data_IF_165090433607
#
_entry.id   IF_165090433607
#
_cell.length_a   1.000
_cell.length_b   1.000
_cell.length_c   1.000
_cell.angle_alpha   90.00
_cell.angle_beta   90.00
_cell.angle_gamma   90.00
#
_symmetry.space_group_name_H-M   'P 1'
#
loop_
_entity.id
_entity.type
_entity.pdbx_description
1 polymer ?
#
# COMPACT_ATOMS: atom_id res chain seq x y z
N UNK A 1 3.74 -3.53 13.09
CA UNK A 1 2.92 -4.70 12.89
C UNK A 1 2.96 -6.22 13.15
N UNK A 2 2.65 -6.87 13.11
CA UNK A 2 3.25 -8.57 13.25
C UNK A 2 3.15 -9.22 11.77
N UNK A 3 3.94 -9.30 10.94
CA UNK A 3 4.02 -10.42 9.79
C UNK A 3 3.69 -11.73 10.34
N UNK A 4 3.11 -12.55 9.25
CA UNK A 4 3.27 -13.85 9.49
C UNK A 4 4.35 -14.62 9.98
N UNK A 5 5.73 -14.35 10.00
CA UNK A 5 6.86 -14.76 10.27
C UNK A 5 6.95 -14.48 11.88
N UNK A 6 6.34 -13.94 12.34
CA UNK A 6 6.16 -13.22 13.96
C UNK A 6 6.83 -12.04 13.79
N UNK A 7 7.69 -11.51 12.54
CA UNK A 7 8.40 -10.10 12.66
C UNK A 7 8.15 -8.90 12.39
N UNK A 8 8.14 -7.92 13.44
CA UNK A 8 8.07 -6.17 13.52
C UNK A 8 8.73 -5.84 12.57
N UNK A 9 7.33 -4.91 11.39
CA UNK A 9 7.90 -4.04 10.52
C UNK A 9 7.13 -2.76 10.52
N UNK A 10 8.32 -1.59 10.77
CA UNK A 10 7.34 -0.15 10.87
C UNK A 10 6.63 -0.19 9.72
N UNK A 11 6.65 -0.53 8.67
CA UNK A 11 5.96 -0.18 7.38
C UNK A 11 5.25 -1.29 7.13
N UNK A 12 4.36 -1.00 6.02
CA UNK A 12 3.21 -1.82 5.12
C UNK A 12 3.61 -1.12 3.74
N UNK A 13 3.41 -1.91 2.69
CA UNK A 13 3.13 -1.98 1.19
C UNK A 13 1.47 -1.09 0.93
N UNK A 14 1.29 0.21 0.66
CA UNK A 14 0.26 0.61 1.12
C UNK A 14 -0.58 0.67 -0.62
N UNK A 15 -0.87 -0.44 -1.18
CA UNK A 15 -0.99 -0.82 -2.55
C UNK A 15 -0.69 -0.26 -3.84
N UNK A 16 0.45 1.07 -3.82
CA UNK A 16 0.83 1.86 -5.33
C UNK A 16 2.38 1.28 -5.01
N UNK A 17 2.14 1.47 -6.01
CA UNK A 17 4.19 1.10 -6.82
C UNK A 17 4.02 1.46 -8.06
N UNK A 18 5.61 2.06 -8.61
CA UNK A 18 5.76 2.04 -10.00
C UNK A 18 6.74 1.06 -10.42
N UNK A 19 6.80 0.70 -11.40
CA UNK A 19 7.41 -0.39 -11.98
C UNK A 19 7.70 -0.24 -13.36
N UNK A 20 8.85 -1.01 -13.83
CA UNK A 20 9.45 -1.40 -15.00
C UNK A 20 8.46 -2.47 -15.41
N UNK A 21 7.69 -2.61 -15.88
CA UNK A 21 7.37 -4.23 -17.02
C UNK A 21 7.89 -4.95 -17.63
N UNK A 22 9.11 -4.62 -17.70
CA UNK A 22 10.51 -5.98 -18.06
C UNK A 22 10.73 -6.42 -17.52
N UNK A 23 10.26 -6.29 -15.78
CA UNK A 23 11.07 -7.04 -15.06
C UNK A 23 9.31 -8.08 -14.68
N UNK A 24 8.34 -8.13 -15.54
CA UNK A 24 7.56 -9.07 -15.12
C UNK A 24 8.16 -10.19 -16.57
N UNK A 25 8.62 -9.58 -18.07
CA UNK A 25 8.76 -10.59 -18.93
C UNK A 25 9.09 -12.30 -19.27
N UNK A 26 9.66 -12.33 -18.22
CA UNK A 26 10.10 -13.61 -18.00
C UNK A 26 8.94 -14.43 -17.19
N UNK A 27 8.64 -14.20 -16.87
CA UNK A 27 6.90 -15.08 -15.91
C UNK A 27 6.15 -15.43 -17.16
N UNK A 28 5.11 -16.58 -16.75
CA UNK A 28 4.25 -16.69 -17.19
C UNK A 28 3.19 -16.29 -17.15
N UNK A 29 2.43 -16.61 -18.58
CA UNK A 29 0.93 -15.75 -18.54
C UNK A 29 -0.08 -15.88 -17.77
N UNK A 30 0.34 -16.23 -16.47
CA UNK A 30 -0.28 -17.23 -15.42
C UNK A 30 -1.29 -15.97 -13.95
N UNK A 31 -1.90 -16.46 -13.26
CA UNK A 31 -2.01 -16.02 -11.94
C UNK A 31 -0.60 -16.37 -11.27
N UNK A 32 -0.29 -15.13 -10.77
CA UNK A 32 0.94 -15.34 -9.94
C UNK A 32 1.25 -14.38 -8.77
N UNK A 33 1.38 -14.50 -7.20
CA UNK A 33 1.90 -13.26 -6.33
C UNK A 33 3.11 -12.41 -7.28
N UNK A 34 2.20 -11.13 -6.62
CA UNK A 34 3.57 -10.09 -7.00
C UNK A 34 4.93 -10.25 -6.00
N UNK A 35 4.94 -10.99 -5.03
CA UNK A 35 5.86 -11.17 -4.26
C UNK A 35 7.16 -11.70 -4.78
N UNK A 36 6.47 -12.61 -6.02
CA UNK A 36 8.09 -13.40 -6.90
C UNK A 36 8.73 -12.31 -7.77
N UNK A 37 8.07 -11.20 -8.13
CA UNK A 37 9.02 -10.02 -8.69
C UNK A 37 9.44 -9.38 -7.77
N UNK A 38 9.10 -9.00 -6.30
CA UNK A 38 9.81 -7.96 -5.48
C UNK A 38 11.29 -9.31 -4.99
N UNK A 39 10.61 -10.48 -4.49
CA UNK A 39 11.97 -11.36 -4.58
C UNK A 39 13.38 -11.08 -4.80
N UNK A 40 13.19 -10.85 -6.59
CA UNK A 40 14.10 -11.16 -7.34
C UNK A 40 14.87 -9.45 -7.45
N UNK A 41 14.01 -8.59 -7.27
CA UNK A 41 14.40 -7.13 -6.89
C UNK A 41 14.78 -6.80 -5.92
N UNK A 42 14.59 -7.27 -4.65
CA UNK A 42 14.93 -7.21 -3.80
C UNK A 42 16.63 -7.61 -3.49
N UNK A 43 16.55 -9.35 -4.00
CA UNK A 43 18.32 -9.94 -4.31
C UNK A 43 19.02 -9.10 -4.76
N UNK A 44 18.94 -8.11 -5.90
CA UNK A 44 18.84 -7.17 -6.83
C UNK A 44 19.50 -5.63 -5.80
N UNK A 45 18.53 -5.54 -4.84
CA UNK A 45 19.02 -4.49 -4.48
C UNK A 45 18.47 -3.07 -5.17
N UNK A 46 17.62 -3.27 -5.93
CA UNK A 46 16.59 -2.33 -6.68
C UNK A 46 15.44 -2.03 -6.57
N UNK A 47 14.90 -2.16 -5.35
CA UNK A 47 13.50 -1.89 -4.48
C UNK A 47 14.03 -0.67 -3.58
N UNK A 48 12.73 0.35 -4.12
CA UNK A 48 13.07 1.51 -3.23
C UNK A 48 11.68 1.42 -2.66
N UNK A 49 11.68 2.57 -1.50
CA UNK A 49 10.13 2.70 -0.93
C UNK A 49 10.42 4.28 -0.60
N UNK A 50 8.89 4.88 -0.47
CA UNK A 50 9.20 6.74 0.55
C UNK A 50 7.98 5.99 1.18
N UNK A 51 8.08 7.10 2.38
CA UNK A 51 6.76 6.59 3.52
C UNK A 51 5.89 7.57 3.02
N UNK A 52 4.26 7.19 2.85
CA UNK A 52 3.51 7.26 2.31
C UNK A 52 2.85 9.32 3.82
N UNK A 53 2.99 10.04 2.72
CA UNK A 53 2.63 10.96 4.17
C UNK A 53 1.11 11.24 4.12
N UNK A 54 0.91 11.66 5.23
CA UNK A 54 -0.55 11.74 5.39
C UNK A 54 -1.30 10.67 6.12
N UNK A 55 -2.39 10.20 5.75
CA UNK A 55 -3.83 8.89 6.64
C UNK A 55 -4.25 8.24 5.23
N UNK A 56 -4.19 6.78 6.00
CA UNK A 56 -4.00 5.92 4.81
C UNK A 56 -4.67 4.87 5.80
N UNK A 57 -5.66 4.05 4.46
CA UNK A 57 -6.64 3.61 5.04
C UNK A 57 -7.11 2.05 4.35
N UNK A 58 -6.58 0.69 4.82
CA UNK A 58 -7.07 -0.79 4.16
C UNK A 58 -8.43 -0.45 4.38
N UNK A 59 -9.08 -0.49 3.20
CA UNK A 59 -10.65 -0.82 3.09
C UNK A 59 -10.67 -2.18 2.42
N UNK A 60 -10.79 -3.20 2.77
CA UNK A 60 -11.28 -4.47 2.20
C UNK A 60 -12.14 -5.11 2.63
N UNK A 61 -13.55 -4.69 3.87
CA UNK A 61 -14.69 -5.22 4.22
C UNK A 61 -15.89 -4.14 5.09
N UNK A 62 -17.02 -4.46 4.69
CA UNK A 62 -17.99 -3.47 5.30
C UNK A 62 -17.71 -2.51 6.44
N UNK A 63 -16.85 -3.18 7.53
CA UNK A 63 -16.54 -2.46 8.92
C UNK A 63 -15.44 -1.50 8.30
N UNK A 64 -14.82 -1.76 7.54
CA UNK A 64 -13.19 -0.73 7.14
C UNK A 64 -14.06 0.10 6.05
N UNK A 65 -14.87 0.29 5.22
CA UNK A 65 -15.83 0.61 4.40
C UNK A 65 -16.81 2.13 5.76
N UNK A 66 -17.15 1.68 6.40
CA UNK A 66 -17.81 2.84 7.20
C UNK A 66 -17.03 3.80 7.87
N UNK A 67 -15.40 3.09 8.66
CA UNK A 67 -14.55 3.92 9.18
C UNK A 67 -14.23 4.88 8.30
N UNK A 68 -14.00 4.35 6.86
CA UNK A 68 -13.38 5.44 5.92
C UNK A 68 -14.36 6.40 5.73
N UNK A 69 -15.33 6.42 5.43
CA UNK A 69 -16.69 7.11 5.16
C UNK A 69 -16.54 8.55 7.01
N UNK A 70 -16.33 7.94 7.71
CA UNK A 70 -16.42 9.09 8.70
C UNK A 70 -15.28 9.78 8.94
N UNK A 71 -14.04 9.47 8.32
CA UNK A 71 -12.51 9.97 8.14
C UNK A 71 -12.47 10.88 7.02
N UNK A 72 -13.58 10.69 5.90
CA UNK A 72 -13.80 11.42 4.94
C UNK A 72 -14.40 12.46 5.02
N UNK A 73 -15.56 12.40 6.03
CA UNK A 73 -16.60 13.56 6.55
C UNK A 73 -15.68 13.92 7.09
N UNK A 74 -15.08 13.65 8.10
CA UNK A 74 -14.12 14.48 9.27
C UNK A 74 -13.29 15.57 8.21
N UNK A 75 -12.47 14.83 7.57
CA UNK A 75 -12.10 16.00 6.38
C UNK A 75 -12.46 16.91 5.60
N UNK A 76 -13.58 16.47 4.95
CA UNK A 76 -14.71 17.91 4.46
C UNK A 76 -14.76 19.12 5.32
N UNK A 77 -15.01 18.54 7.15
CA UNK A 77 -15.57 19.34 7.97
C UNK A 77 -14.49 20.10 8.01
N UNK A 78 -13.32 19.85 8.48
CA UNK A 78 -12.43 20.70 8.51
C UNK A 78 -11.93 21.46 7.82
N UNK A 79 -11.63 21.27 6.54
CA UNK A 79 -11.28 21.88 5.32
C UNK A 79 -12.85 23.25 4.78
N UNK A 80 -13.86 22.77 5.44
CA UNK A 80 -15.04 24.15 5.77
C UNK A 80 -14.28 25.44 6.48
N UNK A 81 -14.06 24.91 7.47
CA UNK A 81 -13.63 25.59 8.71
C UNK A 81 -12.44 26.18 8.75
N UNK A 82 -11.84 25.86 7.89
CA UNK A 82 -10.13 26.85 7.52
C UNK A 82 -10.41 27.95 6.68
N UNK A 83 -11.55 27.67 5.89
CA UNK A 83 -11.84 29.16 4.63
C UNK A 83 -12.74 30.34 5.24
N UNK A 84 -12.37 30.54 6.53
CA UNK A 84 -13.21 31.55 7.06
C UNK A 84 -12.11 32.72 7.63
#
# INVERSE_FOLDING_TARGET
>A
MIRRSNQKSDYIYAGVQIFKPDLAKSYKVEKFSRNKIWNESLKRKTIYGIQLPGYWMHVGDPKSLIAAEVVINQVKLKGCNEKS
#
